data_IF_119446788876
#
_entry.id   IF_119446788876
#
_cell.length_a   1.000
_cell.length_b   1.000
_cell.length_c   1.000
_cell.angle_alpha   90.00
_cell.angle_beta   90.00
_cell.angle_gamma   90.00
#
_symmetry.space_group_name_H-M   'P 1'
#
loop_
_entity.id
_entity.type
_entity.pdbx_description
1 polymer ?
#
# COMPACT_ATOMS: atom_id res chain seq x y z
N UNK A 1 -10.80 22.15 10.26
CA UNK A 1 -12.16 21.50 10.96
C UNK A 1 -12.93 22.18 9.87
N UNK A 2 -13.95 21.50 9.14
CA UNK A 2 -14.85 20.91 9.54
C UNK A 2 -14.71 19.15 9.51
N UNK A 3 -15.51 18.40 10.03
CA UNK A 3 -15.62 17.15 10.33
C UNK A 3 -16.36 16.46 9.20
N UNK A 4 -16.02 15.65 8.40
CA UNK A 4 -17.02 14.88 7.30
C UNK A 4 -17.52 13.74 8.20
N UNK A 5 -18.76 14.06 9.04
CA UNK A 5 -19.65 13.71 9.65
C UNK A 5 -20.55 12.36 8.45
N UNK A 6 -20.11 11.02 8.35
CA UNK A 6 -20.76 10.45 7.94
C UNK A 6 -20.11 8.72 7.61
N UNK A 7 -19.62 7.80 9.08
CA UNK A 7 -20.04 6.92 8.69
C UNK A 7 -20.15 5.95 10.43
N UNK A 8 -20.96 6.35 10.67
CA UNK A 8 -21.66 5.20 11.59
C UNK A 8 -22.17 3.94 11.40
N UNK A 9 -21.14 3.52 11.58
CA UNK A 9 -21.29 1.68 12.02
C UNK A 9 -19.70 1.15 11.57
N UNK A 10 -19.23 0.91 12.28
CA UNK A 10 -17.70 -0.46 11.96
C UNK A 10 -16.96 -0.43 13.39
N UNK A 11 -17.41 -1.27 14.54
CA UNK A 11 -17.45 -1.51 15.43
C UNK A 11 -16.00 -0.52 16.69
N UNK A 12 -16.50 -0.51 17.49
CA UNK A 12 -14.98 0.04 18.52
C UNK A 12 -14.53 -1.72 19.31
N UNK A 13 -14.39 -2.07 18.19
CA UNK A 13 -14.16 -3.43 18.80
C UNK A 13 -13.31 -4.44 17.87
N UNK A 14 -12.76 -4.03 16.92
CA UNK A 14 -11.74 -4.14 15.74
C UNK A 14 -10.67 -4.43 17.01
N UNK A 15 -10.56 -5.27 17.70
CA UNK A 15 -9.05 -5.92 17.78
C UNK A 15 -8.20 -6.51 16.29
N UNK A 16 -7.65 -5.73 15.39
CA UNK A 16 -7.47 -6.18 14.46
C UNK A 16 -5.80 -6.93 14.75
N UNK A 17 -6.17 -8.06 14.63
CA UNK A 17 -5.06 -9.27 14.93
C UNK A 17 -3.73 -8.60 14.67
N UNK A 18 -2.33 -8.59 15.26
CA UNK A 18 -1.55 -7.79 14.87
C UNK A 18 -1.05 -8.45 13.83
N UNK A 19 -0.92 -7.99 12.37
CA UNK A 19 -0.65 -8.79 11.43
C UNK A 19 -1.65 -8.88 10.35
N UNK A 20 -3.04 -8.18 10.48
CA UNK A 20 -4.42 -8.39 9.91
C UNK A 20 -3.84 -7.24 8.20
N UNK A 21 -4.64 -7.54 7.00
CA UNK A 21 -4.30 -6.93 6.20
C UNK A 21 -4.85 -5.32 5.85
N UNK A 22 -3.94 -4.27 5.46
CA UNK A 22 -4.33 -2.92 5.79
C UNK A 22 -5.36 -2.26 4.80
N UNK A 23 -6.15 -3.30 4.00
CA UNK A 23 -7.46 -3.17 3.27
C UNK A 23 -8.61 -3.67 3.48
N UNK A 24 -9.35 -2.84 4.68
CA UNK A 24 -11.14 -3.21 4.93
C UNK A 24 -11.69 -4.24 4.16
N UNK A 25 -11.46 -5.59 4.42
CA UNK A 25 -12.69 -6.71 4.09
C UNK A 25 -11.72 -6.94 3.35
N UNK A 26 -10.49 -6.83 3.36
CA UNK A 26 -9.53 -7.94 2.48
C UNK A 26 -8.72 -8.98 2.80
N UNK A 27 -8.02 -9.89 2.18
CA UNK A 27 -7.18 -11.12 2.10
C UNK A 27 -5.97 -10.79 1.62
N UNK A 28 -5.12 -12.09 1.75
CA UNK A 28 -4.18 -12.44 1.21
C UNK A 28 -4.54 -12.03 -0.39
N UNK A 29 -2.95 -11.92 -1.19
CA UNK A 29 -3.18 -11.60 -2.36
C UNK A 29 -2.37 -13.36 -3.03
N UNK A 30 -3.43 -13.97 -3.76
CA UNK A 30 -2.98 -15.24 -3.95
C UNK A 30 -1.55 -15.50 -5.07
N UNK A 31 -1.42 -14.23 -5.30
CA UNK A 31 -0.10 -13.92 -6.51
C UNK A 31 0.37 -12.79 -6.12
N UNK A 32 2.07 -12.78 -6.64
CA UNK A 32 2.01 -11.41 -6.64
C UNK A 32 1.70 -10.71 -8.18
N UNK A 33 1.14 -8.98 -8.04
CA UNK A 33 0.61 -8.73 -9.42
C UNK A 33 1.48 -7.39 -9.86
N UNK A 34 2.08 -7.44 -11.16
CA UNK A 34 3.30 -7.27 -11.57
C UNK A 34 3.25 -5.98 -12.30
N UNK A 35 2.06 -4.86 -11.60
CA UNK A 35 1.64 -3.65 -11.65
C UNK A 35 2.03 -3.41 -10.27
N UNK A 36 1.81 -3.61 -9.62
CA UNK A 36 2.07 -3.39 -7.58
C UNK A 36 3.19 -3.40 -7.19
N UNK A 37 3.14 -2.35 -6.49
CA UNK A 37 4.52 -1.89 -5.97
C UNK A 37 4.57 -1.16 -5.02
N UNK A 38 5.49 -1.19 -3.35
CA UNK A 38 5.61 -0.61 -2.36
C UNK A 38 6.48 0.31 -2.20
N UNK A 39 5.99 1.81 -2.14
CA UNK A 39 6.91 2.66 -1.91
C UNK A 39 6.86 3.51 -0.73
N UNK A 40 8.32 3.15 0.43
CA UNK A 40 8.72 3.34 1.74
C UNK A 40 7.47 2.68 2.51
N UNK A 41 7.37 3.22 3.32
CA UNK A 41 6.21 2.33 4.85
C UNK A 41 4.97 3.44 4.75
N UNK A 42 4.46 2.89 3.93
CA UNK A 42 3.11 3.40 4.18
C UNK A 42 2.27 3.44 2.43
N UNK A 43 3.31 3.89 1.05
CA UNK A 43 2.37 4.21 0.21
C UNK A 43 2.47 2.93 -0.67
N UNK A 44 1.29 3.46 -1.61
CA UNK A 44 1.65 2.18 -2.80
C UNK A 44 2.15 3.00 -4.21
N UNK A 45 2.45 2.36 -5.02
CA UNK A 45 2.86 2.56 -6.45
C UNK A 45 2.24 1.86 -7.48
N UNK A 46 2.04 1.80 -8.79
CA UNK A 46 1.37 1.21 -10.27
C UNK A 46 2.63 1.29 -11.12
N UNK A 47 3.45 0.40 -11.45
CA UNK A 47 4.28 0.18 -12.82
C UNK A 47 3.70 0.44 -14.05
N UNK A 48 3.75 1.40 -14.48
CA UNK A 48 2.86 1.89 -15.47
C UNK A 48 4.03 1.33 -17.30
N UNK A 49 5.10 1.79 -17.15
CA UNK A 49 6.60 1.07 -18.01
C UNK A 49 7.37 0.67 -17.61
N UNK A 50 8.08 -0.14 -18.15
CA UNK A 50 9.66 -0.32 -17.14
C UNK A 50 10.40 0.38 -16.74
N UNK A 51 10.41 1.90 -16.49
CA UNK A 51 11.11 2.95 -15.81
C UNK A 51 10.22 3.62 -15.33
N UNK A 52 9.13 3.51 -15.25
CA UNK A 52 7.99 4.74 -14.85
C UNK A 52 6.91 4.18 -14.06
N UNK A 53 6.68 4.71 -12.34
CA UNK A 53 5.63 3.92 -11.76
C UNK A 53 4.81 5.20 -11.01
N UNK A 54 3.34 5.33 -11.03
CA UNK A 54 2.58 6.22 -10.66
C UNK A 54 2.26 5.85 -9.12
N UNK A 55 2.75 7.13 -8.65
CA UNK A 55 2.17 7.28 -7.64
C UNK A 55 1.38 8.81 -7.18
N UNK A 56 0.59 8.51 -5.63
CA UNK A 56 -0.07 9.66 -5.63
C UNK A 56 1.38 11.04 -5.07
N UNK A 57 0.37 12.16 -4.94
CA UNK A 57 1.63 13.66 -5.35
C UNK A 57 2.04 12.98 -3.62
N UNK A 58 1.18 13.22 -2.72
CA UNK A 58 1.73 13.32 -0.95
C UNK A 58 2.64 12.57 -0.94
N UNK A 59 3.08 11.14 -2.00
CA UNK A 59 3.88 10.13 -1.62
C UNK A 59 5.33 9.80 -2.44
N UNK A 60 5.18 11.36 -3.21
CA UNK A 60 6.49 11.34 -3.82
C UNK A 60 7.69 12.29 -2.80
N UNK A 61 8.86 11.55 -2.46
CA UNK A 61 10.04 11.88 -1.65
C UNK A 61 9.63 11.39 -0.01
N UNK A 62 8.68 10.56 0.39
CA UNK A 62 8.34 10.33 1.50
C UNK A 62 8.86 8.74 1.20
N UNK A 63 9.01 7.84 0.47
CA UNK A 63 9.58 6.79 0.48
C UNK A 63 10.73 6.84 -0.30
N UNK A 64 11.96 6.30 0.01
CA UNK A 64 13.63 5.80 -0.82
C UNK A 64 13.88 4.46 -1.20
N UNK A 65 12.64 4.01 -1.14
CA UNK A 65 12.75 2.56 -2.05
C UNK A 65 11.20 2.05 -2.58
N UNK A 66 11.38 1.96 -3.86
CA UNK A 66 10.39 1.41 -4.85
C UNK A 66 10.48 -0.84 -4.68
N UNK A 67 9.23 -1.35 -4.24
CA UNK A 67 9.74 -2.49 -3.90
C UNK A 67 8.46 -3.48 -5.54
N UNK A 68 9.22 -4.17 -6.05
CA UNK A 68 8.13 -4.90 -6.88
C UNK A 68 8.09 -6.31 -7.04
N UNK A 69 6.95 -6.75 -7.38
CA UNK A 69 7.48 -8.49 -7.38
C UNK A 69 7.17 -9.08 -5.79
N UNK A 70 7.02 -8.51 -5.44
CA UNK A 70 6.67 -9.73 -3.85
C UNK A 70 5.49 -9.31 -3.45
N UNK A 71 4.94 -10.45 -2.51
CA UNK A 71 3.75 -10.49 -1.64
C UNK A 71 4.42 -10.15 -0.33
N UNK A 72 5.42 -10.00 0.20
CA UNK A 72 5.90 -9.67 1.58
C UNK A 72 6.78 -8.19 1.13
N UNK A 73 5.89 -7.27 1.64
CA UNK A 73 6.39 -5.95 1.77
C UNK A 73 7.90 -5.48 1.73
N UNK A 74 8.55 -6.65 2.67
CA UNK A 74 9.92 -6.54 2.98
C UNK A 74 10.70 -6.90 1.65
N UNK A 75 10.62 -7.32 0.89
CA UNK A 75 11.21 -8.21 -0.39
C UNK A 75 10.73 -7.67 -1.59
N UNK A 76 11.21 -8.38 -2.78
CA UNK A 76 11.10 -7.92 -3.87
C UNK A 76 12.37 -6.71 -4.39
N UNK A 77 12.16 -6.82 -5.96
CA UNK A 77 13.49 -6.06 -6.28
C UNK A 77 13.18 -4.43 -6.10
N UNK A 78 14.23 -3.83 -5.52
CA UNK A 78 14.50 -2.63 -5.09
C UNK A 78 15.07 -1.47 -6.29
N UNK A 79 13.82 -0.71 -6.45
CA UNK A 79 14.33 0.36 -7.94
C UNK A 79 14.04 1.82 -6.96
N UNK A 80 15.00 2.50 -6.95
CA UNK A 80 14.83 4.24 -7.07
C UNK A 80 14.02 4.85 -7.11
N UNK A 81 12.84 5.64 -6.97
CA UNK A 81 12.71 6.42 -7.29
C UNK A 81 13.05 8.15 -8.22
#
# INVERSE_FOLDING_TARGET
MPACHLFRDASHDRHWPPGSPMIIGGGEAPAPYSFMARLGDGCGASLISPEWALTAGHCVGVGNSLRIGSLDRTSGTVGYP
#
